data_IF_474876600941
#
_entry.id   IF_474876600941
#
_cell.length_a   1.000
_cell.length_b   1.000
_cell.length_c   1.000
_cell.angle_alpha   90.00
_cell.angle_beta   90.00
_cell.angle_gamma   90.00
#
_symmetry.space_group_name_H-M   'P 1'
#
loop_
_entity.id
_entity.type
_entity.pdbx_description
1 polymer ?
#
# COMPACT_ATOMS: atom_id res chain seq x y z
N UNK A 1 14.15 -1.63 -4.92
CA UNK A 1 12.90 -1.20 -4.45
C UNK A 1 11.92 -0.36 -5.24
N UNK A 2 11.34 -0.90 -6.02
CA UNK A 2 10.43 -0.35 -7.19
C UNK A 2 8.66 -1.18 -7.04
N UNK A 3 8.27 -0.17 -5.81
CA UNK A 3 6.41 -0.04 -5.84
C UNK A 3 6.30 0.79 -6.88
N UNK A 4 5.38 0.67 -8.45
CA UNK A 4 5.19 1.22 -9.41
C UNK A 4 4.18 1.93 -8.72
N UNK A 5 3.92 3.39 -9.21
CA UNK A 5 3.43 4.27 -8.72
C UNK A 5 1.29 3.85 -9.12
N UNK A 6 1.53 3.04 -9.87
CA UNK A 6 0.41 1.95 -10.27
C UNK A 6 -0.66 1.09 -9.15
N UNK A 7 0.42 0.76 -7.91
CA UNK A 7 0.34 0.28 -6.96
C UNK A 7 -0.84 1.11 -5.59
N UNK A 8 0.09 2.10 -5.79
CA UNK A 8 -0.16 3.68 -5.36
C UNK A 8 -2.08 3.70 -6.06
N UNK A 9 -2.17 3.80 -7.18
CA UNK A 9 -3.19 4.10 -7.47
C UNK A 9 -4.19 3.09 -7.69
N UNK A 10 -4.24 2.06 -7.89
CA UNK A 10 -4.79 0.63 -8.05
C UNK A 10 -5.55 0.69 -6.17
N UNK A 11 -4.98 1.13 -4.92
CA UNK A 11 -5.16 1.17 -3.96
C UNK A 11 -6.35 2.44 -3.54
N UNK A 12 -5.70 3.78 -4.11
CA UNK A 12 -6.14 5.01 -3.82
C UNK A 12 -7.74 4.48 -4.64
N UNK A 13 -8.35 4.04 -5.63
CA UNK A 13 -9.52 3.49 -6.12
C UNK A 13 -10.26 2.74 -5.18
N UNK A 14 -9.66 2.44 -4.21
CA UNK A 14 -10.98 1.59 -3.15
C UNK A 14 -11.33 0.42 -3.50
N UNK A 15 -10.30 -0.42 -4.30
CA UNK A 15 -10.08 -1.80 -4.22
C UNK A 15 -9.50 -2.99 -3.77
N UNK A 16 -9.67 -3.91 -3.28
CA UNK A 16 -9.20 -5.29 -2.48
C UNK A 16 -8.02 -5.28 -3.33
N UNK A 17 -6.48 -5.35 -3.05
CA UNK A 17 -5.29 -5.33 -4.46
C UNK A 17 -4.97 -6.84 -3.79
N UNK A 18 -4.48 -7.55 -4.77
CA UNK A 18 -3.32 -8.66 -4.47
C UNK A 18 -2.54 -8.65 -5.00
N UNK A 19 -1.29 -8.54 -4.19
CA UNK A 19 0.11 -7.99 -4.77
C UNK A 19 1.06 -9.45 -4.30
N UNK A 20 1.88 -10.00 -5.66
CA UNK A 20 2.76 -10.83 -5.12
C UNK A 20 3.95 -10.03 -4.36
N UNK A 21 4.36 -10.63 -3.27
CA UNK A 21 5.25 -10.92 -2.32
C UNK A 21 6.10 -10.38 -2.85
N UNK A 22 6.99 -9.55 -2.86
CA UNK A 22 8.54 -9.39 -3.00
C UNK A 22 9.49 -8.91 -1.48
N UNK A 23 10.93 -9.26 -1.98
CA UNK A 23 11.72 -8.32 -0.84
C UNK A 23 10.95 -6.85 -0.25
N UNK A 24 11.21 -6.48 1.26
CA UNK A 24 10.73 -5.51 1.78
C UNK A 24 9.02 -4.60 1.26
N UNK A 25 8.38 -5.87 0.73
CA UNK A 25 7.18 -5.68 0.28
C UNK A 25 6.15 -4.95 1.47
N UNK A 26 6.74 -5.45 3.04
CA UNK A 26 5.43 -4.88 3.89
C UNK A 26 6.08 -3.41 4.56
N UNK A 27 7.19 -2.77 3.68
CA UNK A 27 7.67 -1.37 4.54
C UNK A 27 6.64 -0.24 3.81
N UNK A 28 5.81 -0.78 2.80
CA UNK A 28 4.87 0.76 2.79
C UNK A 28 3.68 0.26 2.81
N UNK A 29 3.45 -1.42 2.70
CA UNK A 29 1.71 -1.20 2.83
C UNK A 29 1.86 -2.84 3.37
N UNK A 30 1.08 -2.81 4.98
CA UNK A 30 0.83 -4.03 5.49
C UNK A 30 0.09 -5.13 5.09
N UNK A 31 0.53 -6.64 5.02
CA UNK A 31 -0.68 -7.80 4.68
C UNK A 31 -1.78 -7.67 5.47
N UNK A 32 -2.68 -7.85 5.21
CA UNK A 32 -4.15 -7.85 5.47
C UNK A 32 -4.72 -6.97 6.00
N UNK A 33 -4.30 -5.24 6.21
CA UNK A 33 -4.75 -4.49 6.38
C UNK A 33 -4.89 -3.41 5.01
N UNK A 34 -4.21 -3.09 4.47
CA UNK A 34 -3.99 -1.96 3.32
C UNK A 34 -3.98 -2.91 1.88
N UNK A 35 -3.36 -4.24 1.88
CA UNK A 35 -3.69 -5.08 0.79
C UNK A 35 -3.73 -6.86 1.45
N UNK A 36 -3.43 -7.04 0.48
CA UNK A 36 -3.40 -8.89 0.49
C UNK A 36 -2.25 -9.30 -0.32
N UNK A 37 -1.00 -9.75 0.35
CA UNK A 37 0.21 -10.33 -1.01
C UNK A 37 0.15 -11.82 -1.03
N UNK A 38 0.27 -12.31 -1.66
CA UNK A 38 0.30 -13.94 -2.23
C UNK A 38 1.87 -14.12 -2.72
N UNK A 39 2.17 -15.58 -2.25
CA UNK A 39 3.53 -16.01 -2.67
C UNK A 39 3.52 -17.05 -4.08
N UNK A 40 2.63 -17.27 -3.95
CA UNK A 40 2.17 -18.72 -5.44
C UNK A 40 0.56 -17.86 -6.15
N UNK A 41 0.70 -18.25 -7.30
CA UNK A 41 -0.04 -18.50 -8.53
C UNK A 41 -1.56 -19.14 -7.83
N UNK A 42 -1.11 -20.28 -7.00
CA UNK A 42 -2.55 -20.79 -6.77
C UNK A 42 -3.30 -20.24 -5.21
N UNK A 43 -2.11 -19.42 -4.88
CA UNK A 43 -2.59 -18.88 -3.16
C UNK A 43 -3.31 -17.37 -4.19
N UNK A 44 -2.79 -16.86 -4.89
CA UNK A 44 -3.68 -15.76 -5.83
C UNK A 44 -5.01 -15.97 -6.03
N UNK A 45 -5.28 -17.74 -6.73
CA UNK A 45 -6.70 -17.86 -7.27
C UNK A 45 -7.43 -17.76 -5.82
N UNK A 46 -6.69 -18.29 -4.62
CA UNK A 46 -7.47 -19.04 -3.43
C UNK A 46 -8.17 -18.12 -2.89
N UNK A 47 -7.24 -16.84 -2.23
CA UNK A 47 -7.30 -15.88 -2.17
C UNK A 47 -8.56 -14.82 -2.92
N UNK A 48 -8.63 -14.51 -4.25
CA UNK A 48 -9.53 -14.33 -5.08
C UNK A 48 -11.03 -14.70 -4.97
N UNK A 49 -10.97 -16.02 -4.98
CA UNK A 49 -12.15 -16.76 -4.56
C UNK A 49 -12.84 -16.89 -3.07
N UNK A 50 -11.71 -16.75 -2.24
CA UNK A 50 -11.62 -16.12 -0.96
C UNK A 50 -13.01 -14.90 -1.02
N UNK A 51 -11.88 -13.79 -0.93
CA UNK A 51 -12.12 -12.33 -1.37
C UNK A 51 -13.91 -12.47 -1.85
N UNK A 52 -14.22 -12.48 -2.45
CA UNK A 52 -15.39 -12.92 -3.79
C UNK A 52 -16.56 -13.42 -3.10
N UNK A 53 -16.26 -14.22 -1.97
CA UNK A 53 -17.12 -14.53 -1.38
C UNK A 53 -17.44 -14.25 0.51
N UNK A 54 -16.58 -13.14 0.36
CA UNK A 54 -16.40 -12.15 1.92
C UNK A 54 -16.29 -10.59 1.58
N UNK A 55 -17.07 -10.37 1.33
CA UNK A 55 -17.57 -9.02 1.46
C UNK A 55 -16.66 -7.86 2.47
N UNK A 56 -17.60 -8.45 3.58
CA UNK A 56 -17.36 -7.54 4.63
C UNK A 56 -15.65 -7.49 4.94
N UNK A 57 -14.98 -8.56 4.81
CA UNK A 57 -13.67 -8.86 5.39
C UNK A 57 -12.76 -7.80 3.81
N UNK A 58 -13.45 -8.26 2.65
CA UNK A 58 -12.47 -7.71 1.19
C UNK A 58 -12.43 -6.31 1.17
N UNK A 59 -14.12 -5.68 1.99
CA UNK A 59 -14.25 -4.15 2.18
C UNK A 59 -13.55 -3.26 2.79
N UNK A 60 -13.35 -4.04 4.22
CA UNK A 60 -12.31 -3.30 5.25
C UNK A 60 -11.03 -3.71 4.87
N UNK A 61 -10.44 -3.99 4.27
CA UNK A 61 -8.89 -4.54 3.72
C UNK A 61 -9.03 -3.00 2.69
N UNK A 62 -10.12 -3.34 1.72
CA UNK A 62 -10.04 -2.69 0.43
C UNK A 62 -9.71 -0.95 0.86
N UNK A 63 -10.74 -0.79 1.93
CA UNK A 63 -11.00 0.62 2.54
C UNK A 63 -9.70 1.50 3.24
N UNK A 64 -9.41 -0.20 3.91
CA UNK A 64 -8.26 0.69 4.90
C UNK A 64 -6.59 1.00 4.02
N UNK A 65 -6.61 0.17 2.68
CA UNK A 65 -5.83 0.39 1.91
C UNK A 65 -5.85 1.92 1.35
N UNK A 66 -6.64 2.28 1.03
CA UNK A 66 -7.56 3.59 0.08
C UNK A 66 -6.87 4.77 1.27
N UNK A 67 -8.06 4.62 2.58
CA UNK A 67 -7.54 5.45 3.45
C UNK A 67 -6.14 5.90 3.59
N UNK A 68 -4.97 4.93 3.69
CA UNK A 68 -3.50 5.12 3.89
C UNK A 68 -3.15 5.44 2.68
N UNK A 69 -3.19 4.95 1.85
CA UNK A 69 -2.71 5.77 0.24
C UNK A 69 -3.24 7.36 0.14
N UNK A 70 -4.58 7.95 0.99
CA UNK A 70 -4.86 9.36 1.08
C UNK A 70 -4.26 9.97 1.81
N UNK A 71 -3.74 9.58 3.24
CA UNK A 71 -2.91 9.76 4.07
C UNK A 71 -1.48 10.26 3.95
N UNK A 72 -1.09 9.17 3.08
CA UNK A 72 0.72 8.89 3.18
C UNK A 72 0.94 9.78 1.80
N UNK A 73 0.35 9.45 0.90
CA UNK A 73 1.21 9.37 -0.55
C UNK A 73 -0.08 10.66 -1.10
N UNK A 74 -0.54 11.71 -0.26
CA UNK A 74 -1.43 12.66 -1.19
C UNK A 74 -0.01 14.09 -1.92
N UNK A 75 -0.62 14.94 -1.76
CA UNK A 75 0.36 15.62 -3.15
C UNK A 75 0.95 16.99 -2.11
N UNK A 76 -0.02 17.23 -0.76
CA UNK A 76 0.21 18.02 -0.11
C UNK A 76 1.16 17.86 1.44
N UNK A 77 1.53 16.36 1.65
CA UNK A 77 2.34 15.82 2.07
C UNK A 77 3.37 15.30 1.47
N UNK A 78 3.36 14.88 0.29
CA UNK A 78 5.08 15.03 -0.69
C UNK A 78 5.49 16.30 -1.10
N UNK A 79 4.57 17.26 -1.15
CA UNK A 79 5.06 18.81 -1.11
C UNK A 79 5.67 19.39 -0.11
N UNK A 80 4.86 18.82 1.51
CA UNK A 80 5.54 19.00 2.44
C UNK A 80 7.07 18.54 2.62
N UNK A 81 7.39 17.14 2.08
CA UNK A 81 8.42 16.16 2.45
C UNK A 81 9.18 16.76 1.77
N UNK A 82 8.95 17.65 0.56
CA UNK A 82 10.23 18.36 -0.33
C UNK A 82 10.39 19.65 0.07
N UNK A 83 9.61 20.04 0.95
CA UNK A 83 10.07 21.38 1.52
C UNK A 83 10.60 21.38 2.67
N UNK A 84 10.08 20.29 4.15
CA UNK A 84 11.47 19.96 4.87
C UNK A 84 12.92 19.14 4.30
N UNK A 85 13.03 18.98 3.11
CA UNK A 85 14.76 18.36 2.69
C UNK A 85 15.34 19.72 2.56
N UNK A 86 14.86 20.59 1.87
CA UNK A 86 15.00 22.02 1.51
C UNK A 86 15.21 22.92 2.47
N UNK A 87 14.49 23.08 3.80
CA UNK A 87 14.39 23.75 5.01
C UNK A 87 15.85 23.09 5.90
N UNK A 88 15.44 22.31 6.21
CA UNK A 88 16.34 21.04 7.37
C UNK A 88 17.07 20.30 6.65
N UNK A 89 17.40 20.17 5.30
CA UNK A 89 18.52 19.25 4.49
C UNK A 89 18.09 17.45 4.87
N UNK A 90 16.90 17.58 5.64
CA UNK A 90 15.87 16.17 5.94
C UNK A 90 14.63 16.06 5.97
N UNK A 91 14.36 14.75 5.91
CA UNK A 91 12.86 14.66 5.77
C UNK A 91 12.12 13.33 7.05
N UNK A 92 11.35 13.21 7.88
CA UNK A 92 11.22 12.01 8.28
C UNK A 92 9.66 11.09 7.96
N UNK A 93 9.94 10.27 7.42
CA UNK A 93 8.77 9.46 6.95
C UNK A 93 8.93 7.98 7.79
N UNK A 94 7.36 7.35 8.01
CA UNK A 94 7.68 5.76 8.53
C UNK A 94 8.62 5.12 7.98
N UNK A 95 8.81 4.92 6.51
CA UNK A 95 9.22 4.50 5.47
C UNK A 95 10.74 4.57 5.34
N UNK A 96 11.44 5.86 6.16
CA UNK A 96 12.48 6.16 5.95
C UNK A 96 13.81 5.55 6.72
N UNK A 97 13.71 4.62 7.37
CA UNK A 97 14.80 4.02 8.08
C UNK A 97 15.40 2.98 7.68
N UNK A 98 15.21 2.39 6.25
CA UNK A 98 16.05 1.15 5.66
C UNK A 98 16.67 1.56 4.01
N UNK A 99 17.46 2.51 4.34
CA UNK A 99 18.40 2.58 3.32
C UNK A 99 19.75 2.51 3.98
#
# INVERSE_FOLDING_TARGET
>A
LYHSDRLTNYLASGTLVLAKRVPDSDMLFKDGVHLKYFDTADEFFELSDWYLKHEDERLKIANAGMKHVHEEFNCEKIAKYTMDIIEKGTYDAPWCGCL
#
